data_IF_369492260562
#
_entry.id   IF_369492260562
#
_cell.length_a   1.000
_cell.length_b   1.000
_cell.length_c   1.000
_cell.angle_alpha   90.00
_cell.angle_beta   90.00
_cell.angle_gamma   90.00
#
_symmetry.space_group_name_H-M   'P 1'
#
loop_
_entity.id
_entity.type
_entity.pdbx_description
1 polymer ?
#
# COMPACT_ATOMS: atom_id res chain seq x y z
N UNK A 1 30.96 14.67 -61.00
CA UNK A 1 29.52 15.07 -60.85
C UNK A 1 29.23 14.62 -59.12
N UNK A 2 28.77 16.36 -58.59
CA UNK A 2 27.85 16.11 -57.08
C UNK A 2 26.83 15.05 -57.42
N UNK A 3 26.20 14.78 -56.15
CA UNK A 3 25.34 15.17 -55.10
C UNK A 3 25.41 14.21 -53.72
N UNK A 4 24.81 15.07 -53.16
CA UNK A 4 24.25 14.11 -51.19
C UNK A 4 23.24 13.26 -51.87
N UNK A 5 23.01 12.36 -50.77
CA UNK A 5 22.05 12.07 -50.74
C UNK A 5 21.52 11.41 -49.06
N UNK A 6 20.75 12.29 -48.03
CA UNK A 6 20.92 12.59 -47.00
C UNK A 6 20.08 11.62 -46.15
N UNK A 7 20.58 10.58 -45.11
CA UNK A 7 19.63 10.67 -44.26
C UNK A 7 18.36 9.18 -43.84
N UNK A 8 18.62 8.48 -43.20
CA UNK A 8 17.30 7.96 -42.35
C UNK A 8 18.27 7.16 -40.77
N UNK A 9 17.58 8.16 -39.98
CA UNK A 9 17.76 8.11 -38.74
C UNK A 9 16.77 7.12 -37.96
N UNK A 10 17.42 6.23 -37.41
CA UNK A 10 16.55 5.20 -36.50
C UNK A 10 15.72 5.79 -35.65
N UNK A 11 14.33 6.27 -36.08
CA UNK A 11 13.03 6.44 -35.83
C UNK A 11 13.21 6.41 -33.78
N UNK A 12 13.14 7.50 -33.08
CA UNK A 12 13.23 7.87 -31.72
C UNK A 12 12.24 7.17 -30.95
N UNK A 13 12.40 5.83 -30.86
CA UNK A 13 10.93 5.40 -29.90
C UNK A 13 10.75 6.33 -28.94
N UNK A 14 10.21 7.10 -29.06
CA UNK A 14 9.44 7.74 -28.29
C UNK A 14 8.65 7.17 -26.98
N UNK A 15 9.60 6.60 -26.06
CA UNK A 15 9.19 5.40 -24.74
C UNK A 15 8.08 6.34 -24.31
N UNK A 16 6.81 5.92 -24.43
CA UNK A 16 5.33 6.14 -24.14
C UNK A 16 5.34 5.94 -22.53
N UNK A 17 4.94 7.12 -22.23
CA UNK A 17 5.06 7.05 -20.23
C UNK A 17 4.03 6.18 -19.88
N UNK A 18 4.53 4.78 -19.55
CA UNK A 18 3.81 3.23 -19.15
C UNK A 18 2.63 3.94 -18.09
N UNK A 19 1.55 4.18 -18.95
CA UNK A 19 0.25 4.60 -18.06
C UNK A 19 0.31 3.77 -16.94
N UNK A 20 0.42 4.22 -15.85
CA UNK A 20 0.28 3.36 -13.82
C UNK A 20 -0.70 3.09 -14.78
N UNK A 21 -0.78 0.85 -14.40
CA UNK A 21 -2.05 0.58 -14.51
C UNK A 21 -3.04 0.93 -13.18
N UNK A 22 -4.37 1.27 -13.32
CA UNK A 22 -5.03 1.93 -12.12
C UNK A 22 -5.02 0.18 -10.98
N UNK A 23 -4.87 0.59 -9.85
CA UNK A 23 -4.62 -0.46 -8.94
C UNK A 23 -5.90 -1.21 -8.85
N UNK A 24 -6.75 -2.17 -9.05
CA UNK A 24 -7.65 -3.14 -8.65
C UNK A 24 -8.03 -2.81 -7.06
N UNK A 25 -9.37 -2.34 -6.86
CA UNK A 25 -9.49 -1.95 -5.80
C UNK A 25 -10.70 -3.24 -5.32
N UNK A 26 -10.84 -4.07 -4.30
CA UNK A 26 -11.86 -5.03 -4.41
C UNK A 26 -12.85 -4.24 -2.53
N UNK A 27 -13.96 -4.40 -2.95
CA UNK A 27 -15.05 -3.87 -1.88
C UNK A 27 -14.96 -4.67 -0.94
N UNK A 28 -15.57 -4.25 0.30
CA UNK A 28 -15.61 -5.10 1.55
C UNK A 28 -17.02 -6.07 0.87
N UNK A 29 -17.87 -6.03 -0.02
CA UNK A 29 -19.22 -6.75 -0.74
C UNK A 29 -18.21 -7.91 -1.43
N UNK A 30 -16.78 -7.81 -2.34
CA UNK A 30 -16.37 -8.43 -3.23
C UNK A 30 -16.01 -9.90 -2.42
N UNK A 31 -15.47 -9.31 -0.96
CA UNK A 31 -15.17 -10.14 -0.02
C UNK A 31 -16.13 -11.03 0.47
N UNK A 32 -17.28 -10.34 1.00
CA UNK A 32 -18.54 -11.14 1.15
C UNK A 32 -19.12 -12.39 0.44
N UNK A 33 -19.22 -11.87 -1.16
CA UNK A 33 -19.65 -12.62 -2.00
C UNK A 33 -18.15 -13.79 -2.01
N UNK A 34 -16.92 -13.23 -2.12
CA UNK A 34 -15.84 -14.68 -2.43
C UNK A 34 -16.25 -16.00 -0.83
N UNK A 35 -16.13 -15.25 0.45
CA UNK A 35 -16.06 -15.88 0.80
C UNK A 35 -18.02 -17.00 1.82
N UNK A 36 -18.97 -16.10 0.93
CA UNK A 36 -20.07 -17.22 0.71
C UNK A 36 -19.56 -18.41 -0.21
N UNK A 37 -19.15 -18.16 -0.98
CA UNK A 37 -19.08 -19.26 -2.40
C UNK A 37 -18.14 -20.18 -2.09
N UNK A 38 -17.38 -19.70 -1.13
CA UNK A 38 -16.13 -21.00 -0.26
C UNK A 38 -16.68 -21.87 0.68
N UNK A 39 -18.19 -20.91 1.58
CA UNK A 39 -18.47 -21.62 2.88
C UNK A 39 -19.65 -22.71 2.18
N UNK A 40 -20.28 -21.50 1.56
CA UNK A 40 -21.64 -22.22 1.60
C UNK A 40 -21.97 -23.03 0.11
N UNK A 41 -21.13 -22.63 -0.69
CA UNK A 41 -21.12 -23.26 -1.84
C UNK A 41 -19.54 -24.45 -1.87
N UNK A 42 -19.28 -24.48 -0.64
CA UNK A 42 -17.66 -25.24 -0.71
C UNK A 42 -16.59 -25.47 -2.17
N UNK A 43 -16.49 -24.34 -2.58
CA UNK A 43 -15.73 -24.00 -3.53
C UNK A 43 -13.91 -23.63 -3.05
N UNK A 44 -13.63 -23.73 -4.21
CA UNK A 44 -12.11 -23.61 -3.58
C UNK A 44 -11.70 -22.23 -3.96
N UNK A 45 -10.77 -21.35 -3.48
CA UNK A 45 -10.46 -19.81 -3.26
C UNK A 45 -10.34 -19.84 -5.20
N UNK A 46 -9.71 -20.29 -5.86
CA UNK A 46 -9.52 -20.21 -6.94
C UNK A 46 -10.64 -19.81 -8.18
N UNK A 47 -11.41 -21.49 -8.02
CA UNK A 47 -13.07 -21.45 -8.69
C UNK A 47 -13.70 -20.22 -7.76
N UNK A 48 -13.81 -19.64 -6.78
CA UNK A 48 -14.55 -18.41 -6.41
C UNK A 48 -13.95 -17.56 -6.93
N UNK A 49 -12.36 -16.90 -7.12
CA UNK A 49 -12.04 -16.25 -7.36
C UNK A 49 -12.58 -15.56 -9.42
N UNK A 50 -12.24 -17.06 -9.89
CA UNK A 50 -12.59 -16.95 -11.13
C UNK A 50 -14.09 -16.66 -11.56
N UNK A 51 -14.74 -16.99 -10.73
CA UNK A 51 -16.27 -16.73 -10.95
C UNK A 51 -16.72 -15.42 -10.81
N UNK A 52 -15.60 -14.97 -9.73
CA UNK A 52 -16.41 -13.46 -8.95
C UNK A 52 -15.38 -12.34 -9.87
N UNK A 53 -14.41 -12.70 -10.89
CA UNK A 53 -13.63 -12.09 -11.39
C UNK A 53 -12.60 -11.21 -10.76
N UNK A 54 -12.48 -12.12 -9.43
CA UNK A 54 -11.13 -11.53 -8.54
C UNK A 54 -10.07 -12.27 -9.18
N UNK A 55 -9.13 -11.54 -8.87
CA UNK A 55 -7.39 -11.80 -9.07
C UNK A 55 -7.44 -13.22 -7.36
N UNK A 56 -6.57 -14.34 -8.84
CA UNK A 56 -6.46 -15.23 -7.89
C UNK A 56 -5.61 -15.68 -6.74
N UNK A 57 -4.68 -14.92 -6.74
CA UNK A 57 -3.36 -14.59 -5.92
C UNK A 57 -4.15 -13.87 -4.85
N UNK A 58 -4.70 -12.54 -4.76
CA UNK A 58 -5.53 -11.99 -3.76
C UNK A 58 -6.79 -12.91 -3.21
N UNK A 59 -7.94 -13.60 -3.59
CA UNK A 59 -8.67 -14.79 -3.20
C UNK A 59 -7.70 -15.28 -1.98
N UNK A 60 -6.76 -16.23 -2.82
CA UNK A 60 -5.54 -17.27 -2.17
C UNK A 60 -5.11 -16.59 -0.78
N UNK A 61 -4.61 -15.21 -0.78
CA UNK A 61 -4.16 -14.99 0.52
C UNK A 61 -5.64 -14.21 1.38
N UNK A 62 -6.84 -13.84 1.20
CA UNK A 62 -7.84 -13.80 1.72
C UNK A 62 -8.07 -14.79 2.08
N UNK A 63 -8.27 -16.13 1.39
CA UNK A 63 -8.41 -17.70 1.85
C UNK A 63 -7.68 -17.94 3.54
N UNK A 64 -5.85 -17.61 3.10
CA UNK A 64 -4.92 -17.76 3.92
C UNK A 64 -5.37 -16.88 5.69
N UNK A 65 -5.76 -15.84 5.22
CA UNK A 65 -5.51 -14.93 6.70
C UNK A 65 -7.33 -15.30 7.13
N UNK A 66 -8.44 -15.72 6.29
CA UNK A 66 -9.09 -16.18 7.14
C UNK A 66 -8.68 -17.63 8.25
N UNK A 67 -8.03 -18.30 7.68
CA UNK A 67 -7.53 -19.08 8.51
C UNK A 67 -6.85 -18.44 9.87
N UNK A 68 -5.91 -17.59 10.01
CA UNK A 68 -5.16 -16.71 10.45
C UNK A 68 -5.93 -15.91 11.51
N UNK A 69 -6.48 -15.35 11.18
CA UNK A 69 -7.42 -13.96 11.96
C UNK A 69 -8.36 -13.47 11.04
N UNK A 70 -9.40 -14.28 10.68
CA UNK A 70 -10.86 -14.10 9.95
C UNK A 70 -11.15 -12.15 10.25
N UNK A 71 -11.15 -12.03 11.27
CA UNK A 71 -11.37 -10.26 11.57
C UNK A 71 -10.53 -9.44 10.63
N UNK A 72 -9.55 -9.64 10.87
CA UNK A 72 -8.55 -9.08 10.22
C UNK A 72 -8.76 -8.42 8.38
N UNK A 73 -9.54 -9.62 7.83
CA UNK A 73 -9.96 -9.52 6.72
C UNK A 73 -11.24 -8.26 6.48
N UNK A 74 -11.64 -7.64 7.39
CA UNK A 74 -12.39 -6.74 7.07
C UNK A 74 -11.86 -5.72 7.64
N UNK A 75 -11.50 -5.51 8.90
CA UNK A 75 -10.37 -4.01 9.08
C UNK A 75 -9.12 -3.75 8.33
N UNK A 76 -10.28 -2.53 8.10
CA UNK A 76 -8.93 -1.19 7.66
C UNK A 76 -8.42 -1.21 8.12
N UNK A 77 -6.90 -1.48 8.13
CA UNK A 77 -6.27 -0.67 8.84
C UNK A 77 -5.84 0.64 8.22
N UNK A 78 -6.25 1.81 9.41
CA UNK A 78 -5.59 3.34 9.25
C UNK A 78 -4.16 3.03 9.04
N UNK A 79 -3.99 3.37 7.98
CA UNK A 79 -2.38 3.74 7.63
C UNK A 79 -1.51 5.09 8.82
N UNK A 80 -1.69 4.15 9.94
CA UNK A 80 -0.75 4.74 10.76
C UNK A 80 0.54 5.03 10.51
N UNK A 81 1.26 5.94 10.12
CA UNK A 81 2.77 5.96 9.48
C UNK A 81 3.48 5.49 10.79
N UNK A 82 4.93 5.34 10.52
CA UNK A 82 6.04 5.08 11.79
C UNK A 82 5.41 5.55 12.61
N UNK A 83 5.66 4.99 13.66
CA UNK A 83 5.40 6.02 15.33
C UNK A 83 6.70 7.09 15.53
N UNK A 84 6.38 7.85 16.63
CA UNK A 84 6.88 8.98 16.81
C UNK A 84 8.03 8.30 17.34
N UNK A 85 9.31 8.82 17.20
CA UNK A 85 10.72 8.68 17.48
C UNK A 85 10.65 9.36 19.30
N UNK A 86 10.01 10.53 19.04
CA UNK A 86 9.89 10.87 20.91
C UNK A 86 8.53 10.69 21.36
N UNK A 87 9.00 10.27 22.45
CA UNK A 87 7.79 9.25 23.17
C UNK A 87 7.53 9.91 24.77
N UNK A 88 6.02 9.78 25.05
CA UNK A 88 5.34 11.13 26.12
C UNK A 88 6.66 11.17 27.07
N UNK A 89 7.79 10.26 27.74
CA UNK A 89 8.98 10.45 28.16
C UNK A 89 9.68 11.75 28.22
N UNK A 90 9.99 11.43 26.60
CA UNK A 90 11.20 12.80 25.93
C UNK A 90 10.62 14.09 26.29
N UNK A 91 9.08 13.80 25.77
CA UNK A 91 8.30 15.24 25.37
C UNK A 91 8.50 15.85 27.11
N UNK A 92 7.77 15.35 28.34
CA UNK A 92 7.93 15.75 29.34
C UNK A 92 9.10 16.07 29.95
N UNK A 93 10.54 15.69 29.58
CA UNK A 93 11.90 16.26 30.34
C UNK A 93 12.24 17.15 29.14
N UNK A 94 11.91 17.24 27.80
CA UNK A 94 11.65 18.59 26.88
C UNK A 94 10.90 19.90 27.93
N UNK A 95 9.83 19.81 28.26
CA UNK A 95 8.76 20.34 28.67
C UNK A 95 9.51 20.93 29.89
N UNK A 96 9.55 20.54 31.05
CA UNK A 96 10.37 20.48 32.08
C UNK A 96 11.62 21.37 31.81
N UNK A 97 12.34 21.25 30.95
CA UNK A 97 13.70 21.92 30.47
C UNK A 97 13.56 23.01 30.77
N UNK A 98 12.34 23.44 29.25
CA UNK A 98 11.91 24.56 28.38
C UNK A 98 11.41 25.44 29.85
N UNK A 99 10.70 25.22 30.58
CA UNK A 99 9.94 25.46 31.68
C UNK A 99 10.58 25.88 32.75
N UNK A 100 11.49 25.71 33.12
CA UNK A 100 12.99 25.64 33.61
C UNK A 100 13.92 27.27 33.10
N UNK A 101 13.88 27.14 32.07
CA UNK A 101 14.90 28.16 31.31
C UNK A 101 14.17 28.35 29.89
N UNK A 102 13.06 29.35 29.87
CA UNK A 102 12.45 29.64 28.52
C UNK A 102 13.07 30.30 27.66
N UNK A 103 14.37 30.55 27.68
CA UNK A 103 15.26 31.28 26.88
C UNK A 103 16.00 30.19 26.05
N UNK A 104 16.20 28.57 26.27
CA UNK A 104 16.96 27.79 26.08
C UNK A 104 16.80 27.67 24.65
N UNK A 105 18.41 27.44 24.16
CA UNK A 105 18.42 27.13 22.39
C UNK A 105 17.71 25.45 22.26
N UNK A 106 17.37 25.00 20.88
CA UNK A 106 17.14 24.03 20.43
C UNK A 106 18.22 23.16 20.46
N UNK A 107 18.85 23.37 19.79
CA UNK A 107 20.56 22.33 19.92
C UNK A 107 20.67 22.07 21.28
N UNK A 108 20.88 22.82 22.64
CA UNK A 108 20.93 22.18 23.79
C UNK A 108 20.18 21.97 24.47
N UNK A 109 18.77 21.55 23.96
CA UNK A 109 17.02 20.51 23.97
C UNK A 109 17.81 19.15 23.52
N UNK A 110 19.07 19.12 22.12
CA UNK A 110 18.88 17.99 21.56
C UNK A 110 20.27 17.65 21.74
N UNK A 111 20.74 18.24 23.08
CA UNK A 111 22.45 16.99 23.17
C UNK A 111 21.96 16.09 24.26
#
# INVERSE_FOLDING_TARGET
MADEDAKDSPDVCTKEASSKQAYTLYTDQDKVRFFKLMFEKAMSASAAAKQLGIHVRTAQRWAQMCKTDPDSIFIKHKKIGRSRILQEEHKQVILEYIDENPSVALEQVME
#
